data_IF_350617388683
#
_entry.id   IF_350617388683
#
_cell.length_a   1.000
_cell.length_b   1.000
_cell.length_c   1.000
_cell.angle_alpha   90.00
_cell.angle_beta   90.00
_cell.angle_gamma   90.00
#
_symmetry.space_group_name_H-M   'P 1'
#
loop_
_entity.id
_entity.type
_entity.pdbx_description
1 polymer ?
#
# COMPACT_ATOMS: atom_id res chain seq x y z
N UNK A 1 18.97 8.94 79.07
CA UNK A 1 18.10 9.03 80.32
C UNK A 1 17.92 10.09 81.50
N UNK A 2 17.50 10.80 81.65
CA UNK A 2 17.48 11.81 82.55
C UNK A 2 15.96 12.05 82.88
N UNK A 3 15.06 11.70 83.16
CA UNK A 3 13.44 11.63 84.10
C UNK A 3 13.93 12.65 85.05
N UNK A 4 13.89 14.06 85.74
CA UNK A 4 13.76 14.54 86.95
C UNK A 4 12.74 13.95 87.73
N UNK A 5 12.82 13.67 89.08
CA UNK A 5 12.37 13.14 90.03
C UNK A 5 11.03 14.19 90.54
N UNK A 6 9.80 13.80 91.39
CA UNK A 6 8.68 14.63 91.50
C UNK A 6 9.21 15.27 92.84
N UNK A 7 8.54 16.79 92.50
CA UNK A 7 8.47 17.79 94.18
C UNK A 7 7.26 17.53 94.79
N UNK A 8 7.27 17.18 96.01
CA UNK A 8 6.12 17.00 96.65
C UNK A 8 5.46 18.58 96.94
N UNK A 9 4.52 18.65 97.33
CA UNK A 9 3.48 19.95 97.44
C UNK A 9 4.02 20.29 98.86
N UNK A 10 3.98 21.62 99.10
CA UNK A 10 4.08 21.93 100.78
C UNK A 10 2.83 21.88 101.64
N UNK A 11 2.95 21.67 102.54
CA UNK A 11 2.19 20.68 103.78
C UNK A 11 1.42 22.03 104.60
N UNK A 12 0.15 22.69 104.51
CA UNK A 12 -0.27 22.91 105.54
C UNK A 12 -0.58 24.07 106.07
N UNK A 13 -1.75 24.67 105.42
CA UNK A 13 -1.97 26.48 106.62
C UNK A 13 -2.92 26.20 107.21
N UNK A 14 -3.20 26.55 108.44
CA UNK A 14 -4.71 26.27 109.48
C UNK A 14 -5.65 26.80 108.72
N UNK A 15 -6.81 25.93 109.52
CA UNK A 15 -8.21 26.40 109.12
C UNK A 15 -8.74 27.33 109.66
N UNK A 16 -9.34 28.49 109.10
CA UNK A 16 -9.84 29.64 109.18
C UNK A 16 -11.63 29.27 109.53
N UNK A 17 -12.16 29.56 110.97
CA UNK A 17 -13.88 29.02 110.85
C UNK A 17 -14.79 30.57 110.12
N UNK A 18 -15.03 29.99 109.00
CA UNK A 18 -15.74 31.30 108.60
C UNK A 18 -17.58 30.34 107.70
N UNK A 19 -18.35 30.63 108.60
CA UNK A 19 -19.59 30.08 108.42
C UNK A 19 -20.26 30.48 107.13
N UNK A 20 -19.57 30.54 106.05
CA UNK A 20 -20.60 31.10 105.15
C UNK A 20 -19.63 31.08 103.73
N UNK A 21 -17.96 30.03 103.95
CA UNK A 21 -17.34 29.55 102.67
C UNK A 21 -17.47 27.88 102.27
N UNK A 22 -18.52 28.01 102.74
CA UNK A 22 -18.10 26.46 102.69
C UNK A 22 -19.30 25.91 101.44
N UNK A 23 -20.23 26.82 101.08
CA UNK A 23 -21.46 27.15 100.54
C UNK A 23 -20.73 27.25 98.55
N UNK A 24 -20.22 27.65 98.12
CA UNK A 24 -19.03 27.92 96.84
C UNK A 24 -18.28 26.31 96.80
N UNK A 25 -17.30 26.19 97.55
CA UNK A 25 -16.69 24.62 97.72
C UNK A 25 -18.00 23.78 97.85
N UNK A 26 -18.57 23.35 98.08
CA UNK A 26 -19.89 22.42 98.59
C UNK A 26 -20.77 22.73 96.77
N UNK A 27 -20.81 23.89 96.14
CA UNK A 27 -21.28 23.96 95.10
C UNK A 27 -20.28 23.51 93.91
N UNK A 28 -18.76 23.99 94.24
CA UNK A 28 -17.65 23.55 93.32
C UNK A 28 -17.78 22.23 93.36
N UNK A 29 -17.65 21.55 94.69
CA UNK A 29 -18.00 19.76 94.50
C UNK A 29 -19.10 19.14 94.00
N UNK A 30 -20.91 20.06 94.28
CA UNK A 30 -21.40 19.38 93.29
C UNK A 30 -21.27 19.84 91.92
N UNK A 31 -20.73 20.80 91.20
CA UNK A 31 -20.76 21.09 90.45
C UNK A 31 -19.62 19.77 89.67
N UNK A 32 -18.96 19.45 90.65
CA UNK A 32 -17.55 18.57 89.68
C UNK A 32 -18.68 17.29 89.71
N UNK A 33 -19.63 16.97 91.04
CA UNK A 33 -20.36 15.83 91.54
C UNK A 33 -21.42 15.86 90.18
N UNK A 34 -21.88 16.73 89.57
CA UNK A 34 -23.02 17.44 87.96
C UNK A 34 -22.53 17.07 87.14
N UNK A 35 -20.95 16.67 87.04
CA UNK A 35 -20.08 16.54 85.97
C UNK A 35 -20.03 14.48 85.67
N UNK A 36 -21.69 14.08 85.78
CA UNK A 36 -21.82 13.42 86.37
C UNK A 36 -21.99 11.65 85.56
N UNK A 37 -21.57 11.15 86.02
CA UNK A 37 -21.30 9.61 85.76
C UNK A 37 -20.55 9.12 85.04
N UNK A 38 -19.20 7.78 84.88
CA UNK A 38 -19.22 6.75 83.69
C UNK A 38 -20.05 7.06 82.72
N UNK A 39 -21.16 6.66 83.06
CA UNK A 39 -22.46 6.04 81.84
C UNK A 39 -22.43 7.18 81.24
N UNK A 40 -22.28 8.62 80.90
CA UNK A 40 -23.00 9.39 80.04
C UNK A 40 -21.16 9.49 78.60
N UNK A 41 -20.28 9.24 79.69
CA UNK A 41 -19.00 9.23 78.96
C UNK A 41 -18.75 7.90 77.98
N UNK A 42 -19.79 6.40 78.57
CA UNK A 42 -20.07 5.32 78.11
C UNK A 42 -20.39 5.42 76.79
N UNK A 43 -21.73 6.25 76.66
CA UNK A 43 -23.12 6.29 76.07
C UNK A 43 -22.33 7.15 74.82
N UNK A 44 -21.19 9.08 75.06
CA UNK A 44 -20.85 9.24 73.90
C UNK A 44 -19.72 8.17 73.16
N UNK A 45 -19.05 7.62 73.73
CA UNK A 45 -18.13 7.23 73.47
C UNK A 45 -19.27 5.48 72.42
N UNK A 46 -20.04 4.94 72.66
CA UNK A 46 -20.43 4.01 72.05
C UNK A 46 -21.34 4.59 70.53
N UNK A 47 -21.77 5.85 70.72
CA UNK A 47 -22.05 6.63 69.47
C UNK A 47 -21.11 7.27 68.92
N UNK A 48 -20.06 7.14 68.92
CA UNK A 48 -18.85 7.66 68.16
C UNK A 48 -18.64 6.68 67.57
N UNK A 49 -18.72 5.81 68.06
CA UNK A 49 -18.09 3.49 68.08
C UNK A 49 -19.23 3.36 66.54
N UNK A 50 -20.35 3.96 66.89
CA UNK A 50 -21.53 3.64 66.07
C UNK A 50 -21.33 4.56 64.78
N UNK A 51 -21.50 5.76 64.98
CA UNK A 51 -20.81 6.76 63.48
C UNK A 51 -19.69 6.47 62.97
N UNK A 52 -18.83 6.48 63.65
CA UNK A 52 -17.12 5.46 63.08
C UNK A 52 -17.43 4.14 62.00
N UNK A 53 -18.42 3.25 62.90
CA UNK A 53 -18.27 2.34 61.87
C UNK A 53 -18.91 2.05 60.85
N UNK A 54 -20.02 2.75 60.68
CA UNK A 54 -21.06 3.47 59.77
C UNK A 54 -20.07 4.03 58.52
N UNK A 55 -19.11 4.88 58.74
CA UNK A 55 -18.38 5.99 57.97
C UNK A 55 -17.47 4.79 57.42
N UNK A 56 -16.78 3.95 58.20
CA UNK A 56 -16.19 2.68 57.72
C UNK A 56 -16.89 1.91 56.86
N UNK A 57 -18.02 1.56 57.01
CA UNK A 57 -18.78 1.17 56.34
C UNK A 57 -19.04 1.38 54.89
N UNK A 58 -19.24 3.05 54.95
CA UNK A 58 -19.87 3.48 53.89
C UNK A 58 -18.18 3.31 52.80
N UNK A 59 -17.34 3.80 53.42
CA UNK A 59 -16.04 3.99 52.86
C UNK A 59 -15.74 2.98 52.05
N UNK A 60 -15.85 1.62 52.67
CA UNK A 60 -15.69 0.30 52.05
C UNK A 60 -16.38 0.32 50.76
N UNK A 61 -17.56 0.24 51.08
CA UNK A 61 -18.75 0.23 49.82
C UNK A 61 -17.72 1.20 48.69
N UNK A 62 -17.54 2.29 48.77
CA UNK A 62 -17.02 3.08 47.87
C UNK A 62 -15.71 3.13 47.29
N UNK A 63 -14.83 2.35 48.33
CA UNK A 63 -13.76 1.88 47.50
C UNK A 63 -14.17 0.30 46.74
N UNK A 64 -14.26 -0.94 47.29
CA UNK A 64 -14.94 -1.38 46.63
C UNK A 64 -15.64 -0.99 44.94
N UNK A 65 -16.73 0.10 45.05
CA UNK A 65 -17.27 0.37 43.78
C UNK A 65 -16.31 0.99 43.02
N UNK A 66 -15.19 1.92 43.08
CA UNK A 66 -13.80 2.43 42.38
C UNK A 66 -13.32 1.45 41.97
N UNK A 67 -12.94 0.32 42.87
CA UNK A 67 -12.24 -0.79 42.35
C UNK A 67 -12.82 -1.46 40.75
N UNK A 68 -14.30 -1.98 41.16
CA UNK A 68 -15.14 -2.31 40.15
C UNK A 68 -14.90 -2.03 38.69
N UNK A 69 -15.16 -0.49 39.33
CA UNK A 69 -15.21 0.90 37.95
C UNK A 69 -14.00 0.71 37.43
N UNK A 70 -12.94 0.53 37.78
CA UNK A 70 -11.56 0.64 37.55
C UNK A 70 -11.32 -0.95 36.58
N UNK A 71 -11.78 -2.01 37.27
CA UNK A 71 -11.77 -3.33 36.30
C UNK A 71 -12.54 -3.26 35.19
N UNK A 72 -13.58 -2.27 35.18
CA UNK A 72 -14.65 -2.32 33.64
C UNK A 72 -13.62 -1.00 33.10
N UNK A 73 -13.23 -0.41 33.32
CA UNK A 73 -12.73 0.37 32.20
C UNK A 73 -11.15 -0.21 31.99
N UNK A 74 -10.68 -1.08 32.66
CA UNK A 74 -9.59 -1.89 31.96
C UNK A 74 -9.74 -2.95 31.00
N UNK A 75 -10.83 -3.68 31.43
CA UNK A 75 -11.38 -4.79 30.66
C UNK A 75 -12.31 -4.21 29.19
N UNK A 76 -12.55 -3.04 29.11
CA UNK A 76 -13.30 -2.32 28.06
C UNK A 76 -12.02 -1.54 27.17
N UNK A 77 -10.80 -1.45 27.80
CA UNK A 77 -9.31 -1.04 27.44
C UNK A 77 -8.94 -2.11 26.77
N UNK A 78 -8.68 -3.14 27.66
CA UNK A 78 -8.53 -4.60 26.76
C UNK A 78 -9.15 -5.14 25.68
N UNK A 79 -10.73 -4.87 25.44
CA UNK A 79 -11.78 -5.05 24.19
C UNK A 79 -11.48 -4.54 23.29
N UNK A 80 -11.08 -3.05 23.61
CA UNK A 80 -10.94 -2.00 22.42
C UNK A 80 -9.29 -1.65 21.62
N UNK A 81 -8.60 -2.61 22.57
CA UNK A 81 -7.00 -2.87 22.12
C UNK A 81 -7.20 -4.22 20.66
N UNK A 82 -8.33 -5.10 21.59
CA UNK A 82 -8.55 -6.46 20.66
C UNK A 82 -9.47 -6.78 19.46
N UNK A 83 -10.48 -5.15 19.48
CA UNK A 83 -11.12 -4.96 18.40
C UNK A 83 -9.96 -4.59 17.47
N UNK A 84 -8.85 -3.45 17.78
CA UNK A 84 -8.22 -2.70 16.94
C UNK A 84 -7.41 -3.48 16.10
N UNK A 85 -6.57 -4.73 17.11
CA UNK A 85 -6.01 -5.60 16.85
C UNK A 85 -6.38 -6.26 15.55
N UNK A 86 -7.68 -6.64 15.37
CA UNK A 86 -8.60 -7.62 15.04
C UNK A 86 -9.37 -6.69 13.24
N UNK A 87 -9.25 -5.28 13.61
CA UNK A 87 -9.20 -4.46 12.61
C UNK A 87 -8.16 -4.25 11.64
N UNK A 88 -6.92 -3.89 12.42
CA UNK A 88 -5.67 -3.90 11.70
C UNK A 88 -5.39 -4.91 10.79
N UNK A 89 -5.45 -6.22 11.49
CA UNK A 89 -5.35 -8.09 10.88
C UNK A 89 -5.97 -7.37 9.49
N UNK A 90 -7.64 -7.21 9.52
CA UNK A 90 -8.47 -7.37 8.38
C UNK A 90 -7.64 -6.29 7.58
N UNK A 91 -7.39 -5.13 7.68
CA UNK A 91 -7.05 -4.36 6.64
C UNK A 91 -5.78 -5.11 6.00
N UNK A 92 -4.89 -5.34 6.91
CA UNK A 92 -3.80 -6.24 6.48
C UNK A 92 -3.80 -7.24 5.26
N UNK A 93 -5.11 -8.01 5.93
CA UNK A 93 -5.33 -9.13 4.99
C UNK A 93 -6.20 -8.93 3.53
N UNK A 94 -7.26 -7.61 3.59
CA UNK A 94 -7.42 -6.88 2.63
C UNK A 94 -6.47 -6.41 1.57
N UNK A 95 -6.04 -5.52 2.07
CA UNK A 95 -4.46 -5.15 1.47
C UNK A 95 -3.36 -6.39 0.35
N UNK A 96 -3.32 -7.15 1.46
CA UNK A 96 -2.44 -8.44 0.66
C UNK A 96 -3.22 -9.11 -0.32
N UNK A 97 -4.98 -9.60 -0.26
CA UNK A 97 -5.12 -9.97 -1.34
C UNK A 97 -5.60 -9.04 -2.60
N UNK A 98 -5.30 -7.69 -2.33
CA UNK A 98 -5.75 -7.04 -3.41
C UNK A 98 -4.26 -7.01 -4.47
N UNK A 99 -3.32 -6.88 -3.33
CA UNK A 99 -1.74 -7.16 -3.99
C UNK A 99 -1.51 -8.67 -4.30
N UNK A 100 -2.47 -9.41 -4.07
CA UNK A 100 -2.09 -11.01 -4.35
C UNK A 100 -3.08 -11.03 -5.97
N UNK A 101 -4.43 -10.39 -5.94
CA UNK A 101 -4.51 -10.57 -7.09
C UNK A 101 -4.00 -9.42 -8.19
N UNK A 102 -3.65 -8.38 -8.13
CA UNK A 102 -2.75 -7.90 -9.17
C UNK A 102 -1.15 -8.02 -9.68
N UNK A 103 -0.56 -9.01 -8.61
CA UNK A 103 0.68 -9.85 -8.60
C UNK A 103 0.13 -11.15 -10.06
N UNK A 104 -1.10 -11.74 -9.43
CA UNK A 104 -1.44 -13.09 -10.31
C UNK A 104 -1.92 -12.37 -11.94
N UNK A 105 -2.74 -11.15 -11.71
CA UNK A 105 -3.13 -10.71 -13.15
C UNK A 105 -1.87 -10.35 -14.13
N UNK A 106 -0.61 -9.72 -13.49
CA UNK A 106 0.92 -9.50 -14.27
C UNK A 106 1.42 -10.90 -14.45
N UNK A 107 1.33 -11.60 -13.79
CA UNK A 107 1.98 -13.27 -13.77
C UNK A 107 1.33 -14.00 -15.03
N UNK A 108 -0.30 -13.42 -15.30
CA UNK A 108 -0.86 -14.27 -16.29
C UNK A 108 -0.62 -13.59 -17.41
N UNK A 109 -0.48 -12.23 -17.56
CA UNK A 109 -0.21 -11.93 -18.41
C UNK A 109 1.42 -11.71 -19.32
N UNK A 110 2.16 -12.19 -18.05
CA UNK A 110 3.63 -12.80 -18.86
C UNK A 110 3.68 -13.94 -18.89
N UNK A 111 2.54 -15.08 -18.60
CA UNK A 111 2.95 -16.40 -19.20
C UNK A 111 1.82 -16.32 -20.49
N UNK A 112 1.05 -15.33 -20.81
CA UNK A 112 0.52 -14.78 -21.96
C UNK A 112 1.75 -14.52 -23.33
N UNK A 113 2.33 -13.76 -23.28
CA UNK A 113 3.34 -13.00 -22.94
C UNK A 113 4.28 -13.93 -23.93
N UNK A 114 4.94 -14.95 -22.92
CA UNK A 114 5.94 -15.45 -23.44
C UNK A 114 5.47 -16.84 -24.15
N UNK A 115 4.32 -17.25 -24.85
CA UNK A 115 3.56 -17.37 -25.96
C UNK A 115 3.71 -16.93 -27.46
N UNK A 116 3.61 -15.52 -27.45
CA UNK A 116 4.00 -14.63 -28.30
C UNK A 116 4.75 -14.83 -29.77
N UNK A 117 6.37 -15.36 -28.98
CA UNK A 117 7.03 -15.30 -29.99
C UNK A 117 7.17 -16.65 -30.62
N UNK A 118 6.41 -18.22 -29.96
CA UNK A 118 6.31 -19.02 -30.85
C UNK A 118 5.34 -18.61 -31.53
N UNK A 119 4.12 -18.17 -31.61
CA UNK A 119 2.76 -18.17 -32.49
C UNK A 119 3.30 -17.12 -33.77
N UNK A 120 4.46 -16.39 -33.31
CA UNK A 120 4.52 -15.38 -34.58
C UNK A 120 5.52 -16.12 -35.68
N UNK A 121 6.50 -17.45 -35.08
CA UNK A 121 6.78 -18.12 -35.66
C UNK A 121 5.91 -18.90 -36.61
N UNK A 122 4.85 -19.28 -35.78
CA UNK A 122 4.14 -20.11 -36.69
C UNK A 122 2.88 -19.32 -37.81
N UNK A 123 2.40 -18.31 -37.43
CA UNK A 123 2.32 -17.31 -38.14
C UNK A 123 2.84 -16.59 -39.58
N UNK A 124 4.11 -16.99 -39.53
CA UNK A 124 4.99 -16.61 -40.56
C UNK A 124 5.03 -17.96 -41.21
N UNK A 125 5.39 -19.36 -40.52
CA UNK A 125 5.38 -20.52 -41.46
C UNK A 125 4.00 -20.44 -42.37
N UNK A 126 3.09 -19.95 -42.13
CA UNK A 126 1.50 -20.42 -42.67
C UNK A 126 1.56 -19.25 -43.35
N UNK A 127 2.41 -17.97 -43.87
CA UNK A 127 2.48 -16.28 -44.52
C UNK A 127 1.25 -15.65 -44.53
N UNK A 128 1.15 -15.61 -42.73
CA UNK A 128 -0.13 -15.10 -42.02
C UNK A 128 -0.24 -13.71 -41.44
N UNK A 129 1.24 -13.18 -42.57
CA UNK A 129 1.73 -12.34 -41.25
C UNK A 129 1.78 -10.56 -41.33
N UNK A 130 0.26 -10.86 -41.54
CA UNK A 130 -1.16 -9.44 -41.18
C UNK A 130 -1.84 -9.93 -39.78
N UNK A 131 -1.55 -11.15 -39.20
CA UNK A 131 -2.09 -11.82 -37.66
C UNK A 131 -0.52 -11.84 -36.66
N UNK A 132 0.39 -12.13 -37.59
CA UNK A 132 1.91 -12.14 -37.03
C UNK A 132 1.93 -10.58 -36.27
N UNK A 133 1.83 -9.58 -37.12
CA UNK A 133 2.14 -8.24 -37.08
C UNK A 133 0.83 -7.86 -35.89
N UNK A 134 0.10 -7.93 -35.56
CA UNK A 134 -1.08 -7.66 -34.78
C UNK A 134 -0.47 -8.02 -33.51
N UNK A 135 -0.41 -9.30 -33.62
CA UNK A 135 -0.35 -10.09 -32.07
C UNK A 135 1.84 -10.18 -31.63
N UNK A 136 1.94 -9.85 -32.52
CA UNK A 136 3.31 -8.95 -32.17
C UNK A 136 3.37 -7.34 -31.60
N UNK A 137 2.75 -6.62 -32.30
CA UNK A 137 2.54 -5.05 -31.87
C UNK A 137 1.76 -5.42 -30.37
N UNK A 138 0.76 -5.95 -30.80
CA UNK A 138 0.05 -5.93 -29.07
C UNK A 138 1.01 -6.76 -28.38
N UNK A 139 1.50 -7.56 -28.41
CA UNK A 139 2.68 -8.05 -27.27
C UNK A 139 3.40 -6.79 -26.78
N UNK A 140 3.91 -5.86 -27.71
CA UNK A 140 4.69 -4.70 -27.71
C UNK A 140 4.14 -3.90 -26.83
N UNK A 141 3.03 -3.50 -26.84
CA UNK A 141 2.38 -2.43 -26.45
C UNK A 141 2.24 -3.09 -25.01
N UNK A 142 2.11 -4.35 -24.63
CA UNK A 142 1.74 -4.68 -22.89
C UNK A 142 2.89 -4.57 -22.30
N UNK A 143 4.24 -5.33 -23.27
CA UNK A 143 5.59 -5.30 -22.66
C UNK A 143 6.36 -4.00 -21.77
N UNK A 144 4.90 -2.56 -22.95
CA UNK A 144 6.35 -1.73 -22.95
C UNK A 144 5.44 -1.10 -21.76
N UNK A 145 4.15 -1.41 -21.73
CA UNK A 145 2.76 -0.56 -20.52
C UNK A 145 2.80 -1.31 -19.61
N UNK A 146 2.15 -1.73 -19.07
CA UNK A 146 2.01 -3.03 -17.78
C UNK A 146 2.60 -3.30 -17.23
N UNK A 147 3.68 -4.14 -18.19
CA UNK A 147 4.74 -4.86 -17.86
C UNK A 147 6.13 -4.05 -18.01
N UNK A 148 6.24 -2.73 -18.35
CA UNK A 148 7.71 -1.40 -17.99
C UNK A 148 8.17 -2.53 -16.76
N UNK A 149 7.87 -2.12 -15.48
CA UNK A 149 8.52 -2.16 -14.42
C UNK A 149 8.80 -3.68 -14.17
N UNK A 150 8.69 -4.73 -15.15
CA UNK A 150 9.42 -5.66 -14.40
C UNK A 150 10.76 -6.10 -15.06
N UNK A 151 12.07 -6.23 -14.53
CA UNK A 151 12.94 -6.19 -15.02
C UNK A 151 13.78 -7.76 -15.53
N UNK A 152 12.67 -8.34 -15.19
CA UNK A 152 13.06 -10.14 -15.83
C UNK A 152 12.23 -10.02 -17.00
N UNK A 153 11.91 -9.04 -17.51
CA UNK A 153 11.44 -9.00 -19.19
C UNK A 153 12.26 -8.74 -20.04
N UNK A 154 13.36 -8.34 -19.71
CA UNK A 154 14.24 -7.57 -20.48
C UNK A 154 14.91 -8.46 -21.75
N UNK A 155 15.26 -9.41 -21.33
CA UNK A 155 15.38 -9.91 -22.38
C UNK A 155 14.26 -10.64 -23.65
N UNK A 156 12.85 -11.27 -23.01
CA UNK A 156 11.82 -10.83 -23.85
C UNK A 156 11.75 -9.82 -24.64
N UNK A 157 11.64 -8.65 -24.06
CA UNK A 157 11.80 -6.87 -24.82
C UNK A 157 12.84 -6.95 -25.91
N UNK A 158 14.06 -7.26 -26.06
CA UNK A 158 14.83 -7.89 -26.87
C UNK A 158 14.66 -8.54 -28.12
N UNK A 159 13.96 -9.61 -27.68
CA UNK A 159 13.15 -10.80 -28.59
C UNK A 159 12.23 -10.57 -29.55
N UNK A 160 11.07 -9.78 -28.75
CA UNK A 160 10.44 -9.58 -29.22
C UNK A 160 10.30 -8.21 -29.92
N UNK A 161 11.68 -7.07 -29.67
CA UNK A 161 12.19 -6.29 -30.74
C UNK A 161 13.05 -6.75 -31.87
N UNK A 162 13.58 -7.96 -31.84
CA UNK A 162 14.58 -8.78 -32.86
C UNK A 162 12.93 -9.30 -33.93
N UNK A 163 12.50 -9.88 -33.21
CA UNK A 163 11.37 -10.67 -34.05
C UNK A 163 10.36 -9.74 -35.14
N UNK A 164 10.63 -8.30 -34.37
CA UNK A 164 9.92 -7.38 -35.21
C UNK A 164 10.67 -7.11 -36.44
N UNK A 165 12.03 -6.77 -36.49
CA UNK A 165 13.00 -6.36 -37.23
C UNK A 165 12.46 -7.55 -38.58
N UNK A 166 12.68 -8.79 -37.89
CA UNK A 166 13.17 -9.88 -38.71
C UNK A 166 11.41 -10.34 -39.85
N UNK A 167 10.49 -9.60 -39.42
CA UNK A 167 9.24 -10.04 -39.78
C UNK A 167 8.77 -8.74 -41.06
N UNK A 168 9.61 -7.82 -40.64
CA UNK A 168 9.90 -6.48 -41.45
C UNK A 168 10.58 -6.98 -42.70
N UNK A 169 12.03 -7.84 -42.54
CA UNK A 169 12.65 -8.19 -43.52
C UNK A 169 11.82 -9.45 -44.52
N UNK A 170 11.53 -10.27 -43.67
CA UNK A 170 10.77 -11.43 -44.14
C UNK A 170 9.42 -10.76 -45.15
N UNK A 171 9.13 -9.76 -44.80
CA UNK A 171 7.60 -9.34 -45.89
C UNK A 171 8.31 -8.59 -46.61
N UNK A 172 9.72 -7.63 -47.02
CA UNK A 172 10.04 -6.90 -47.78
C UNK A 172 10.82 -7.88 -48.81
N UNK A 173 11.36 -8.89 -48.19
CA UNK A 173 11.79 -10.38 -49.31
C UNK A 173 10.69 -10.66 -50.01
N UNK A 174 9.78 -11.01 -49.37
CA UNK A 174 8.78 -11.69 -49.91
C UNK A 174 7.79 -10.67 -51.00
N UNK A 175 7.74 -9.54 -50.72
CA UNK A 175 7.12 -8.25 -51.17
C UNK A 175 8.34 -8.28 -52.80
N UNK A 176 9.58 -7.81 -52.75
CA UNK A 176 10.52 -8.13 -53.93
C UNK A 176 10.52 -9.31 -54.54
N UNK A 177 10.22 -10.37 -54.10
CA UNK A 177 10.17 -11.65 -54.77
C UNK A 177 8.60 -11.40 -55.57
N UNK A 178 7.81 -11.19 -54.83
CA UNK A 178 6.80 -11.01 -55.62
C UNK A 178 6.19 -10.14 -56.93
N UNK A 179 6.47 -9.20 -56.72
CA UNK A 179 6.93 -7.47 -57.33
C UNK A 179 7.75 -7.93 -58.67
N UNK A 180 9.26 -8.95 -58.21
CA UNK A 180 10.40 -8.90 -59.55
C UNK A 180 10.50 -9.87 -60.34
N UNK A 181 10.41 -11.42 -59.66
CA UNK A 181 10.38 -12.29 -59.61
C UNK A 181 9.49 -12.99 -60.36
N UNK A 182 7.74 -12.98 -59.42
CA UNK A 182 7.13 -13.73 -59.95
C UNK A 182 6.23 -13.14 -61.20
N UNK A 183 6.12 -11.35 -61.15
CA UNK A 183 5.59 -10.62 -61.83
C UNK A 183 5.75 -10.76 -63.07
N UNK A 184 7.31 -10.63 -63.09
CA UNK A 184 8.45 -10.81 -64.38
C UNK A 184 8.03 -12.38 -65.11
N UNK A 185 8.21 -13.59 -64.40
CA UNK A 185 7.77 -14.54 -64.49
C UNK A 185 6.52 -14.86 -65.43
N UNK A 186 5.74 -14.11 -64.97
CA UNK A 186 4.35 -13.85 -65.45
C UNK A 186 3.95 -13.46 -66.33
N UNK A 187 4.81 -12.02 -66.65
CA UNK A 187 5.15 -11.50 -67.90
C UNK A 187 5.61 -12.62 -68.96
N UNK A 188 6.82 -12.86 -68.70
CA UNK A 188 7.21 -14.13 -69.81
C UNK A 188 6.81 -15.02 -70.04
N UNK A 189 6.13 -15.73 -69.17
CA UNK A 189 4.93 -16.87 -69.68
C UNK A 189 3.43 -16.59 -70.55
N UNK A 190 3.21 -15.01 -70.23
CA UNK A 190 1.99 -14.88 -71.22
C UNK A 190 2.84 -14.38 -72.51
N UNK A 191 3.94 -14.09 -72.32
CA UNK A 191 4.67 -13.47 -73.86
C UNK A 191 4.72 -14.46 -74.35
N UNK A 192 5.33 -15.86 -74.44
CA UNK A 192 5.26 -16.91 -73.97
C UNK A 192 4.11 -17.80 -74.43
N UNK A 193 3.19 -18.02 -74.52
CA UNK A 193 1.94 -18.40 -74.69
C UNK A 193 1.57 -17.48 -75.83
N UNK A 194 1.41 -16.39 -76.12
CA UNK A 194 1.40 -15.57 -76.99
C UNK A 194 1.91 -15.81 -78.48
N UNK A 195 3.04 -16.26 -77.95
CA UNK A 195 3.85 -16.65 -78.90
C UNK A 195 3.50 -18.24 -80.07
N UNK A 196 2.77 -18.98 -79.00
CA UNK A 196 2.80 -20.29 -79.94
C UNK A 196 1.82 -20.50 -80.54
N UNK A 197 0.88 -18.93 -81.45
CA UNK A 197 -0.42 -18.94 -82.62
C UNK A 197 0.62 -18.00 -83.27
N UNK A 198 1.36 -17.75 -83.64
CA UNK A 198 2.30 -17.02 -85.00
C UNK A 198 3.15 -17.28 -85.71
N UNK A 199 3.67 -18.39 -85.21
CA UNK A 199 4.51 -19.30 -86.46
C UNK A 199 4.20 -20.01 -87.68
N UNK A 200 3.15 -19.13 -87.99
CA UNK A 200 2.72 -20.00 -89.79
C UNK A 200 2.73 -18.62 -90.56
N UNK A 201 3.96 -17.54 -90.68
CA UNK A 201 3.76 -17.03 -91.97
C UNK A 201 5.07 -16.27 -92.18
N UNK A 202 5.87 -17.08 -92.91
CA UNK A 202 6.97 -16.31 -94.02
C UNK A 202 7.97 -15.09 -93.26
N UNK A 203 9.25 -16.03 -93.17
CA UNK A 203 10.06 -15.19 -93.11
C UNK A 203 10.55 -13.91 -94.49
N UNK A 204 10.63 -12.67 -94.26
CA UNK A 204 11.28 -11.88 -95.22
C UNK A 204 11.89 -10.80 -94.19
N UNK A 205 12.97 -10.87 -94.26
CA UNK A 205 13.70 -10.01 -93.61
C UNK A 205 13.74 -8.51 -94.26
N UNK A 206 13.95 -7.39 -93.26
CA UNK A 206 13.82 -5.88 -93.64
C UNK A 206 15.11 -5.62 -92.48
N UNK A 207 15.84 -5.15 -92.51
CA UNK A 207 16.96 -4.38 -91.24
C UNK A 207 16.35 -2.88 -91.23
N UNK A 208 16.17 -2.39 -90.35
CA UNK A 208 15.90 -0.81 -89.89
C UNK A 208 16.12 -1.09 -88.18
N UNK A 209 17.56 -0.32 -88.27
CA UNK A 209 17.90 0.66 -87.26
C UNK A 209 16.72 0.53 -86.15
N UNK A 210 17.83 1.10 -84.66
CA UNK A 210 17.01 1.94 -83.74
C UNK A 210 17.13 1.57 -82.15
N UNK A 211 18.75 2.19 -81.69
CA UNK A 211 19.45 1.98 -80.37
C UNK A 211 19.21 3.60 -79.86
N UNK A 212 18.13 3.82 -78.88
CA UNK A 212 18.05 5.26 -77.90
C UNK A 212 19.12 4.76 -76.88
N UNK A 213 20.24 5.21 -76.74
CA UNK A 213 20.87 5.34 -75.45
C UNK A 213 20.39 6.78 -74.68
N UNK A 214 20.47 6.14 -73.30
CA UNK A 214 19.97 7.21 -72.70
C UNK A 214 21.02 7.31 -71.27
N UNK A 215 22.06 8.09 -71.31
CA UNK A 215 22.53 9.37 -70.50
C UNK A 215 22.29 8.57 -68.93
N UNK A 216 23.22 8.57 -68.08
CA UNK A 216 23.85 8.83 -66.98
C UNK A 216 24.07 10.66 -66.91
N UNK A 217 23.65 11.29 -65.77
CA UNK A 217 23.40 12.43 -65.43
C UNK A 217 23.41 12.51 -63.74
N UNK A 218 24.60 13.08 -63.44
CA UNK A 218 24.65 13.20 -61.90
C UNK A 218 24.14 14.65 -61.61
N UNK A 219 23.47 14.23 -60.40
CA UNK A 219 22.90 15.28 -59.68
C UNK A 219 23.80 15.46 -58.15
N UNK A 220 24.38 16.66 -58.10
CA UNK A 220 25.36 16.73 -57.72
C UNK A 220 24.22 18.03 -56.47
N UNK A 221 24.78 17.80 -54.92
CA UNK A 221 23.91 18.18 -54.26
C UNK A 221 23.85 20.15 -54.07
N UNK A 222 22.97 20.24 -52.96
CA UNK A 222 22.69 21.98 -52.96
C UNK A 222 22.52 21.78 -51.54
N UNK A 223 23.29 22.37 -51.35
CA UNK A 223 23.53 22.67 -49.80
C UNK A 223 23.02 24.40 -49.47
N UNK A 224 21.84 24.31 -49.19
CA UNK A 224 21.85 26.40 -48.99
C UNK A 224 21.58 26.08 -46.96
N UNK A 225 22.68 27.14 -46.76
CA UNK A 225 22.21 27.85 -45.29
C UNK A 225 21.67 29.00 -45.45
N UNK A 226 20.76 29.03 -44.72
CA UNK A 226 20.36 30.18 -44.12
C UNK A 226 20.35 30.63 -42.28
N UNK A 227 20.71 31.62 -41.77
CA UNK A 227 21.43 32.27 -41.09
C UNK A 227 20.80 33.20 -40.50
N UNK A 228 20.91 33.60 -39.11
CA UNK A 228 20.51 34.35 -37.95
C UNK A 228 19.15 34.43 -37.31
N UNK A 229 18.97 34.78 -36.44
CA UNK A 229 19.19 35.07 -35.02
C UNK A 229 18.55 36.05 -34.29
N UNK A 230 18.86 36.11 -32.94
CA UNK A 230 17.93 36.78 -32.15
C UNK A 230 18.18 35.99 -31.00
N UNK A 231 19.13 36.28 -29.86
CA UNK A 231 19.28 37.17 -28.69
C UNK A 231 17.82 37.55 -28.12
N UNK A 232 17.65 36.78 -26.91
CA UNK A 232 17.76 37.07 -25.24
C UNK A 232 17.99 36.17 -24.37
#
# INVERSE_FOLDING_TARGET
MNELPPTKPPRGVKYGKDETGCGFLVNVIKSLGFSETTEERQQENLRLKRNSNVLISALTKITASRERIHGVKENLGACKRLLQCRRDELKKMWTDAVQHKYVLEMLEQINELRKVPQRIVSFSTKRQYLHASKALTDALATIQGPLSGVEGLADLRVDLQSRRQQLYQRLHEELVTQLYKNSAAEAFSNFQRNNSNRLNSSLHVESVQGVPQIDRSECKGSQSAHGNGARF
#
